data_IF_858280902141
#
_entry.id   IF_858280902141
#
_cell.length_a   1.000
_cell.length_b   1.000
_cell.length_c   1.000
_cell.angle_alpha   90.00
_cell.angle_beta   90.00
_cell.angle_gamma   90.00
#
_symmetry.space_group_name_H-M   'P 1'
#
loop_
_entity.id
_entity.type
_entity.pdbx_description
1 polymer ?
#
# COMPACT_ATOMS: atom_id res chain seq x y z
N UNK A 1 -4.77 16.53 5.99
CA UNK A 1 -3.80 16.58 4.85
C UNK A 1 -3.05 15.34 5.39
N UNK A 2 -2.59 14.61 4.51
CA UNK A 2 -1.73 13.16 5.32
C UNK A 2 -1.24 12.54 3.63
N UNK A 3 0.32 13.01 3.00
CA UNK A 3 0.62 12.59 2.55
C UNK A 3 1.73 11.65 3.08
N UNK A 4 1.90 10.50 3.40
CA UNK A 4 2.70 9.96 3.91
C UNK A 4 3.92 10.18 3.55
N UNK A 5 4.98 11.06 4.38
CA UNK A 5 6.46 11.38 4.69
C UNK A 5 6.52 13.02 4.04
N UNK A 6 5.81 13.59 3.35
CA UNK A 6 5.56 15.45 3.09
C UNK A 6 4.78 15.74 4.58
N UNK A 7 5.40 16.29 4.80
CA UNK A 7 5.08 17.81 6.08
C UNK A 7 5.83 18.88 5.93
N UNK A 8 5.45 19.36 5.31
CA UNK A 8 5.91 20.63 5.08
C UNK A 8 4.37 21.97 5.87
N UNK A 9 4.23 22.42 6.48
CA UNK A 9 3.87 23.61 6.73
C UNK A 9 4.25 24.63 5.55
N UNK A 10 3.38 25.83 5.56
CA UNK A 10 3.04 26.97 4.97
C UNK A 10 4.15 27.71 5.35
N UNK A 11 4.87 27.79 6.28
CA UNK A 11 5.77 28.63 7.25
C UNK A 11 6.86 28.39 6.49
N UNK A 12 7.24 26.45 6.37
CA UNK A 12 8.56 25.96 5.71
C UNK A 12 8.72 25.62 5.04
N UNK A 13 7.35 26.02 4.16
CA UNK A 13 7.80 26.22 2.64
C UNK A 13 8.28 27.79 2.15
N UNK A 14 7.53 28.29 2.79
CA UNK A 14 8.28 30.40 2.23
C UNK A 14 9.13 29.95 3.17
N UNK A 15 10.13 29.40 3.90
CA UNK A 15 11.60 29.09 4.56
C UNK A 15 12.54 29.01 3.65
N UNK A 16 12.21 27.72 2.86
CA UNK A 16 12.46 27.00 1.82
C UNK A 16 12.56 28.03 0.68
N UNK A 17 11.51 28.76 -0.12
CA UNK A 17 11.45 28.91 -1.13
C UNK A 17 12.41 30.65 -1.22
N UNK A 18 12.30 30.92 0.19
CA UNK A 18 13.23 32.13 0.98
C UNK A 18 14.74 31.68 0.22
N UNK A 19 15.18 31.03 1.22
CA UNK A 19 16.67 30.08 1.38
C UNK A 19 16.90 29.84 -0.46
N UNK A 20 16.26 29.48 -1.22
CA UNK A 20 16.53 28.72 -3.09
C UNK A 20 16.48 30.41 -3.56
N UNK A 21 15.64 31.49 -2.96
CA UNK A 21 15.96 32.54 -3.48
C UNK A 21 16.92 33.12 -3.60
N UNK A 22 17.60 33.26 -2.11
CA UNK A 22 18.69 34.59 -1.43
C UNK A 22 20.30 33.35 -2.48
N UNK A 23 20.11 32.02 -2.42
CA UNK A 23 20.94 31.35 -3.18
C UNK A 23 21.09 31.70 -4.78
N UNK A 24 19.87 32.52 -5.31
CA UNK A 24 20.05 32.87 -6.96
C UNK A 24 20.10 31.40 -7.71
N UNK A 25 18.90 30.62 -7.27
CA UNK A 25 18.16 29.81 -8.04
C UNK A 25 17.16 30.08 -8.74
N UNK A 26 16.95 29.84 -9.97
CA UNK A 26 16.20 30.13 -10.91
C UNK A 26 15.00 29.72 -10.86
N UNK A 27 13.91 29.64 -11.46
CA UNK A 27 12.91 28.58 -12.00
C UNK A 27 12.24 27.56 -10.66
N UNK A 28 12.50 28.71 -9.16
CA UNK A 28 11.78 28.20 -8.34
C UNK A 28 10.27 28.54 -8.28
N UNK A 29 9.43 27.30 -8.01
CA UNK A 29 8.03 27.28 -8.18
C UNK A 29 7.18 28.20 -7.10
N UNK A 30 6.18 28.71 -7.47
CA UNK A 30 5.27 29.72 -6.37
C UNK A 30 5.25 28.46 -5.41
N UNK A 31 4.78 29.36 -4.54
CA UNK A 31 4.21 27.99 -2.84
C UNK A 31 2.44 28.16 -3.28
N UNK A 32 1.74 28.96 -4.00
CA UNK A 32 0.92 28.79 -4.61
C UNK A 32 1.07 27.40 -5.42
N UNK A 33 1.70 27.46 -6.34
CA UNK A 33 1.63 26.11 -7.42
C UNK A 33 1.98 24.53 -6.24
N UNK A 34 3.04 24.71 -5.65
CA UNK A 34 3.17 23.80 -4.93
C UNK A 34 2.55 23.22 -3.57
N UNK A 35 1.22 23.97 -3.43
CA UNK A 35 -0.24 23.76 -2.85
C UNK A 35 -0.86 23.02 -3.69
N UNK A 36 -0.78 23.32 -5.21
CA UNK A 36 -1.77 22.78 -6.23
C UNK A 36 -1.55 21.14 -6.47
N UNK A 37 -0.10 21.49 -6.42
CA UNK A 37 0.61 19.70 -6.11
C UNK A 37 0.32 19.20 -5.20
N UNK A 38 -0.04 19.47 -3.74
CA UNK A 38 0.02 19.31 -3.37
C UNK A 38 -1.47 18.23 -3.22
N UNK A 39 -2.25 19.36 -3.11
CA UNK A 39 -3.63 19.04 -3.98
C UNK A 39 -3.87 17.89 -4.47
N UNK A 40 -3.36 18.06 -5.48
CA UNK A 40 -2.94 16.85 -6.61
C UNK A 40 -3.00 15.48 -6.46
N UNK A 41 -1.61 15.73 -5.47
CA UNK A 41 -0.92 14.35 -4.60
C UNK A 41 -1.86 13.87 -3.68
N UNK A 42 -2.38 14.62 -2.94
CA UNK A 42 -3.74 14.11 -1.99
C UNK A 42 -4.45 13.53 -2.46
N UNK A 43 -5.60 13.87 -3.48
CA UNK A 43 -6.71 13.06 -4.38
C UNK A 43 -5.58 11.98 -4.94
N UNK A 44 -4.92 11.76 -5.01
CA UNK A 44 -4.02 10.18 -5.58
C UNK A 44 -3.76 9.54 -4.75
N UNK A 45 -2.96 9.97 -3.47
CA UNK A 45 -2.12 9.09 -2.74
C UNK A 45 -2.69 9.40 -1.21
N UNK A 46 -3.28 10.63 -1.06
CA UNK A 46 -3.93 10.74 0.59
C UNK A 46 -4.89 9.78 0.98
N UNK A 47 -4.27 10.12 1.79
CA UNK A 47 -5.08 8.84 3.21
C UNK A 47 -6.44 9.07 3.55
N UNK A 48 -7.82 8.96 3.34
CA UNK A 48 -8.89 9.11 3.69
C UNK A 48 -9.29 9.55 5.06
N UNK A 49 -9.55 10.54 5.90
CA UNK A 49 -10.00 10.60 7.05
C UNK A 49 -11.59 10.57 7.50
N UNK A 50 -12.01 9.12 7.55
CA UNK A 50 -13.37 8.87 7.80
C UNK A 50 -13.99 9.37 8.95
N UNK A 51 -15.22 10.17 9.10
CA UNK A 51 -15.61 10.75 10.71
C UNK A 51 -16.72 9.34 10.84
N UNK A 52 -17.13 9.08 12.28
CA UNK A 52 -17.62 7.86 12.68
C UNK A 52 -18.29 8.63 14.11
N UNK A 53 -19.31 7.80 14.60
CA UNK A 53 -19.74 8.28 15.61
C UNK A 53 -20.26 7.44 16.48
N UNK A 54 -19.34 7.14 17.97
CA UNK A 54 -19.47 6.09 18.93
C UNK A 54 -20.44 5.74 19.28
N UNK A 55 -20.51 4.63 20.05
CA UNK A 55 -22.08 4.36 20.60
C UNK A 55 -22.39 5.12 21.84
N UNK A 56 -21.92 6.14 22.27
CA UNK A 56 -22.27 7.29 23.47
C UNK A 56 -22.37 8.53 22.43
N UNK A 57 -22.41 8.60 21.03
CA UNK A 57 -22.76 9.89 20.33
C UNK A 57 -21.74 10.38 20.29
N UNK A 58 -20.31 10.20 20.75
CA UNK A 58 -18.94 11.11 20.74
C UNK A 58 -18.66 11.06 19.01
N UNK A 59 -18.24 12.34 18.60
CA UNK A 59 -17.36 11.83 17.55
C UNK A 59 -16.24 11.27 17.53
N UNK A 60 -15.79 11.18 16.59
CA UNK A 60 -14.39 10.41 16.26
C UNK A 60 -13.81 9.84 14.38
N UNK A 61 -12.72 9.96 14.64
CA UNK A 61 -12.35 9.97 12.97
C UNK A 61 -11.08 8.76 13.41
N UNK A 62 -11.32 7.98 11.98
CA UNK A 62 -10.10 7.34 11.55
C UNK A 62 -9.77 7.13 10.09
N UNK A 63 -8.77 6.87 9.40
CA UNK A 63 -7.71 6.67 8.85
C UNK A 63 -8.40 5.39 7.91
N UNK A 64 -8.68 5.49 6.78
CA UNK A 64 -9.70 4.74 5.73
C UNK A 64 -8.70 3.83 6.04
N UNK A 65 -8.72 2.32 6.04
CA UNK A 65 -7.38 0.67 6.07
C UNK A 65 -7.54 0.38 4.63
N UNK A 66 -7.91 1.19 3.87
CA UNK A 66 -8.07 0.10 2.32
C UNK A 66 -7.67 1.10 1.55
N UNK A 67 -7.08 3.03 2.14
CA UNK A 67 -6.03 3.23 1.23
C UNK A 67 -4.10 3.03 2.11
N UNK A 68 -4.58 2.78 3.30
CA UNK A 68 -3.21 2.70 4.33
C UNK A 68 -2.89 1.05 3.31
N UNK A 69 -3.44 0.61 3.14
CA UNK A 69 -3.32 -0.96 2.78
C UNK A 69 -2.60 -0.38 1.12
N UNK A 70 -3.66 0.14 0.40
CA UNK A 70 -3.16 0.59 -0.84
C UNK A 70 -1.56 0.32 -1.16
N UNK A 71 -1.38 2.11 0.19
CA UNK A 71 -0.31 2.84 -0.24
C UNK A 71 0.98 1.43 0.16
N UNK A 72 0.83 0.77 1.44
CA UNK A 72 1.61 0.09 1.64
C UNK A 72 2.31 -0.73 0.57
N UNK A 73 1.11 -1.99 -0.24
CA UNK A 73 1.45 -2.46 -1.37
C UNK A 73 1.79 -2.01 -2.70
N UNK A 74 1.77 -0.70 -2.57
CA UNK A 74 1.99 0.22 -3.70
C UNK A 74 3.72 0.58 -3.40
N UNK A 75 4.32 0.26 -2.41
CA UNK A 75 5.10 1.29 -1.83
C UNK A 75 6.57 -0.09 -2.21
N UNK A 76 7.50 0.28 -3.25
CA UNK A 76 8.57 -0.30 -4.10
C UNK A 76 10.00 -1.13 -2.75
N UNK A 77 9.45 -0.10 -1.91
CA UNK A 77 10.62 -1.23 -0.48
C UNK A 77 10.22 -1.88 0.38
N UNK A 78 8.93 -1.87 0.42
CA UNK A 78 7.93 -2.60 1.45
C UNK A 78 7.10 -4.24 0.46
N UNK A 79 6.76 -4.02 -1.06
CA UNK A 79 6.32 -5.08 -1.63
C UNK A 79 7.02 -6.13 -1.60
N UNK A 80 8.46 -6.25 -2.11
CA UNK A 80 9.30 -7.48 -1.77
C UNK A 80 9.39 -8.19 -0.67
N UNK A 81 9.11 -7.09 0.53
CA UNK A 81 8.93 -7.97 1.94
C UNK A 81 7.54 -8.47 2.54
N UNK A 82 6.33 -8.48 1.28
CA UNK A 82 5.19 -8.76 1.26
C UNK A 82 4.95 -10.68 1.29
N UNK A 83 4.65 -11.21 2.09
CA UNK A 83 4.44 -12.69 1.36
C UNK A 83 2.82 -13.00 1.53
N UNK A 84 2.62 -12.76 0.03
CA UNK A 84 0.89 -13.22 0.04
C UNK A 84 0.02 -14.64 -0.33
N UNK A 85 1.62 -15.64 -0.49
CA UNK A 85 1.16 -17.33 -0.38
C UNK A 85 1.61 -18.15 0.18
N UNK A 86 0.31 -19.03 1.28
CA UNK A 86 1.00 -19.59 2.01
C UNK A 86 1.93 -20.80 1.68
N UNK A 87 2.92 -21.39 2.51
CA UNK A 87 3.97 -21.47 2.36
C UNK A 87 4.43 -23.05 3.10
N UNK A 88 4.49 -24.59 2.82
CA UNK A 88 4.54 -25.69 3.60
C UNK A 88 6.17 -25.08 4.08
N UNK A 89 6.45 -25.03 5.78
CA UNK A 89 7.67 -25.24 6.18
C UNK A 89 7.62 -26.80 6.84
N UNK A 90 7.24 -27.76 6.37
CA UNK A 90 6.97 -28.94 7.26
C UNK A 90 6.57 -28.71 8.54
N UNK A 91 8.15 -29.10 9.33
CA UNK A 91 7.29 -29.27 11.42
C UNK A 91 7.53 -28.19 11.76
N UNK A 92 8.57 -26.53 11.81
CA UNK A 92 8.77 -25.82 12.26
C UNK A 92 7.93 -24.26 11.45
N UNK A 93 7.78 -23.68 12.60
CA UNK A 93 6.75 -22.37 11.91
C UNK A 93 7.70 -21.26 12.51
N UNK A 94 8.47 -20.31 11.43
CA UNK A 94 8.77 -18.68 11.50
C UNK A 94 8.17 -18.17 11.44
N UNK A 95 7.11 -18.55 10.48
CA UNK A 95 5.91 -17.03 10.20
C UNK A 95 5.08 -17.10 10.09
N UNK A 96 3.98 -16.27 10.27
CA UNK A 96 2.54 -17.09 9.93
C UNK A 96 2.15 -17.36 8.71
N UNK A 97 2.56 -17.23 7.58
CA UNK A 97 2.27 -17.45 6.12
C UNK A 97 2.56 -19.40 6.12
N UNK A 98 3.44 -19.43 6.79
CA UNK A 98 3.90 -21.17 7.25
C UNK A 98 2.91 -22.07 7.68
N UNK A 99 2.19 -21.20 8.61
CA UNK A 99 1.01 -21.83 9.26
C UNK A 99 0.17 -22.31 8.55
N UNK A 100 -0.11 -23.80 8.68
CA UNK A 100 -1.34 -24.56 8.13
C UNK A 100 -2.25 -24.06 8.49
N UNK A 101 -2.95 -23.21 8.91
CA UNK A 101 -3.77 -22.53 8.76
C UNK A 101 -3.77 -21.66 7.64
N UNK A 102 -3.28 -21.43 6.88
CA UNK A 102 -3.06 -20.42 5.52
C UNK A 102 -3.13 -21.61 4.25
N UNK A 103 -2.62 -22.51 4.51
CA UNK A 103 -2.37 -23.68 3.55
C UNK A 103 -3.73 -24.64 3.32
N UNK A 104 -4.66 -24.91 4.69
CA UNK A 104 -5.37 -26.20 4.56
C UNK A 104 -6.49 -25.95 5.16
N UNK A 105 -6.93 -24.80 5.80
CA UNK A 105 -7.94 -24.52 6.74
C UNK A 105 -8.72 -22.82 6.10
N UNK A 106 -8.09 -22.14 5.14
CA UNK A 106 -8.67 -21.14 4.98
C UNK A 106 -9.60 -21.18 3.56
N UNK A 107 -10.30 -20.91 2.97
CA UNK A 107 -11.15 -20.53 2.39
C UNK A 107 -10.36 -20.23 0.40
N UNK A 108 -9.81 -21.11 -0.19
CA UNK A 108 -9.27 -20.60 -1.01
C UNK A 108 -9.68 -19.50 -1.63
N UNK A 109 -10.74 -18.95 -1.67
CA UNK A 109 -11.69 -18.00 -2.90
C UNK A 109 -11.29 -16.52 -1.76
N UNK A 110 -10.14 -16.63 -0.35
CA UNK A 110 -10.29 -15.52 0.78
C UNK A 110 -8.60 -15.54 0.22
N UNK A 111 -7.81 -16.31 -0.05
CA UNK A 111 -6.19 -16.51 -0.66
C UNK A 111 -5.93 -15.85 -1.28
N UNK A 112 -4.49 -15.74 -1.83
CA UNK A 112 -4.17 -15.45 -3.46
C UNK A 112 -4.83 -15.91 -4.47
N UNK A 113 -5.56 -15.06 -5.60
CA UNK A 113 -6.42 -15.52 -6.33
C UNK A 113 -5.42 -16.39 -7.91
N UNK A 114 -4.41 -15.39 -7.86
CA UNK A 114 -3.49 -16.12 -9.08
C UNK A 114 -1.55 -15.50 -8.47
N UNK A 115 -1.09 -16.87 -9.22
CA UNK A 115 0.32 -16.75 -9.34
C UNK A 115 0.82 -16.69 -11.14
N UNK A 116 1.50 -16.29 -11.03
CA UNK A 116 2.37 -15.81 -12.26
C UNK A 116 3.64 -16.77 -12.09
N UNK A 117 3.83 -17.48 -13.28
CA UNK A 117 4.99 -18.67 -12.97
C UNK A 117 5.97 -18.21 -14.51
N UNK A 118 6.67 -18.06 -14.53
CA UNK A 118 7.60 -18.17 -16.22
C UNK A 118 6.51 -17.25 -16.97
N UNK A 119 5.64 -16.08 -16.68
CA UNK A 119 5.68 -15.16 -17.41
C UNK A 119 3.87 -15.67 -18.17
N UNK A 120 3.57 -16.72 -17.23
CA UNK A 120 1.97 -16.88 -17.62
C UNK A 120 1.62 -17.10 -16.30
N UNK A 121 0.03 -16.45 -16.17
CA UNK A 121 -0.69 -16.91 -15.13
C UNK A 121 -1.55 -18.05 -14.15
N UNK A 122 -1.63 -18.64 -13.37
CA UNK A 122 -2.62 -19.41 -12.91
C UNK A 122 -3.39 -19.05 -12.00
N UNK A 123 -4.48 -19.28 -12.20
CA UNK A 123 -5.61 -18.85 -11.11
C UNK A 123 -6.16 -19.84 -10.47
N UNK A 124 -6.63 -19.90 -9.14
CA UNK A 124 -7.60 -20.77 -8.41
C UNK A 124 -8.55 -21.17 -8.85
N UNK A 125 -8.42 -22.46 -8.93
CA UNK A 125 -9.61 -23.51 -9.90
C UNK A 125 -9.76 -23.06 -11.35
N UNK A 126 -8.83 -23.25 -11.85
CA UNK A 126 -8.67 -23.47 -12.99
C UNK A 126 -7.83 -24.63 -13.83
N UNK A 127 -8.53 -25.34 -14.46
CA UNK A 127 -7.20 -26.66 -15.01
C UNK A 127 -5.84 -26.32 -15.19
N UNK A 128 -4.79 -26.73 -14.60
CA UNK A 128 -3.32 -26.72 -14.67
C UNK A 128 -3.09 -28.19 -15.50
N UNK A 129 -2.03 -27.51 -16.59
CA UNK A 129 -1.34 -29.00 -17.02
C UNK A 129 0.34 -29.01 -16.71
N UNK A 130 0.53 -29.97 -15.34
CA UNK A 130 1.48 -29.93 -14.47
C UNK A 130 2.89 -30.34 -16.16
N UNK A 131 4.03 -30.27 -15.57
CA UNK A 131 5.27 -30.62 -16.61
C UNK A 131 5.66 -32.17 -16.96
N UNK A 132 4.73 -32.95 -15.69
CA UNK A 132 5.08 -34.05 -15.70
C UNK A 132 3.81 -34.88 -17.09
N UNK A 133 2.95 -33.83 -17.32
CA UNK A 133 1.50 -34.19 -18.21
C UNK A 133 0.33 -34.50 -17.43
N UNK A 134 0.03 -34.43 -16.40
CA UNK A 134 -0.92 -34.01 -15.41
C UNK A 134 -1.73 -33.61 -15.25
N UNK A 135 -2.91 -33.34 -15.08
CA UNK A 135 -4.05 -32.29 -15.22
C UNK A 135 -4.26 -32.10 -13.73
N UNK A 136 -4.38 -31.23 -13.10
CA UNK A 136 -4.37 -30.83 -11.51
C UNK A 136 -5.59 -29.39 -11.85
#
# INVERSE_FOLDING_TARGET
MHIPHSVFSQCQLDLLMWLLHINGIQDVPSVRTMKTLEDGLQKICGIETLPFTGAFGHQYYMNSFSDIIRQEMANPHIQPQLHFYPEDSGGQLNEAYQARRWLKEMDPTQLTPMIRLHGQDFFIFEPALLSNGQVC
#
